data_IF_686553701568
#
_entry.id   IF_686553701568
#
_cell.length_a   1.000
_cell.length_b   1.000
_cell.length_c   1.000
_cell.angle_alpha   90.00
_cell.angle_beta   90.00
_cell.angle_gamma   90.00
#
_symmetry.space_group_name_H-M   'P 1'
#
loop_
_entity.id
_entity.type
_entity.pdbx_description
1 polymer ?
#
# COMPACT_ATOMS: atom_id res chain seq x y z
N UNK A 1 56.92 7.47 -45.60
CA UNK A 1 55.44 7.13 -45.83
C UNK A 1 55.61 6.06 -44.67
N UNK A 2 54.51 6.08 -43.91
CA UNK A 2 53.06 6.89 -43.49
C UNK A 2 52.55 6.84 -42.41
N UNK A 3 52.31 7.65 -41.94
CA UNK A 3 50.49 7.81 -40.94
C UNK A 3 50.01 6.46 -39.94
N UNK A 4 50.49 6.85 -38.55
CA UNK A 4 49.49 7.25 -38.14
C UNK A 4 48.22 6.15 -37.26
N UNK A 5 48.37 6.10 -36.04
CA UNK A 5 46.91 6.05 -35.15
C UNK A 5 46.88 5.54 -33.54
N UNK A 6 46.52 6.68 -32.76
CA UNK A 6 46.74 6.62 -31.67
C UNK A 6 44.68 5.91 -31.50
N UNK A 7 44.62 4.95 -30.31
CA UNK A 7 42.89 4.71 -29.56
C UNK A 7 43.07 4.67 -28.42
N UNK A 8 42.86 5.58 -27.33
CA UNK A 8 42.32 5.60 -26.27
C UNK A 8 41.52 4.66 -25.96
N UNK A 9 41.65 3.70 -25.10
CA UNK A 9 40.47 2.38 -24.23
C UNK A 9 40.08 3.20 -22.91
N UNK A 10 39.18 3.78 -22.89
CA UNK A 10 37.90 4.17 -22.06
C UNK A 10 37.25 2.82 -21.60
N UNK A 11 37.68 2.40 -20.73
CA UNK A 11 36.91 1.34 -19.68
C UNK A 11 35.60 2.06 -19.13
N UNK A 12 34.57 1.89 -19.64
CA UNK A 12 33.20 2.31 -18.53
C UNK A 12 33.49 1.47 -17.50
N UNK A 13 32.96 2.63 -16.19
CA UNK A 13 32.30 1.97 -14.91
C UNK A 13 30.62 1.68 -15.23
N UNK A 14 30.68 0.50 -14.91
CA UNK A 14 28.99 0.13 -15.10
C UNK A 14 29.06 0.04 -13.15
N UNK A 15 28.41 1.11 -12.46
CA UNK A 15 27.68 1.39 -11.48
C UNK A 15 26.70 0.44 -11.79
N UNK A 16 26.86 -0.13 -10.83
CA UNK A 16 25.02 -1.13 -10.50
C UNK A 16 24.33 -0.42 -9.78
N UNK A 17 23.34 -0.43 -10.12
CA UNK A 17 21.97 0.01 -9.34
C UNK A 17 21.88 -1.73 -8.61
N UNK A 18 21.48 -1.25 -7.39
CA UNK A 18 20.55 -2.19 -6.61
C UNK A 18 19.44 -2.47 -6.87
N UNK A 19 19.25 -3.85 -7.79
CA UNK A 19 18.00 -4.25 -7.93
C UNK A 19 16.88 -4.25 -7.30
N UNK A 20 15.60 -3.44 -6.69
CA UNK A 20 14.87 -3.16 -5.57
C UNK A 20 13.87 -4.60 -5.74
N UNK A 21 14.11 -5.81 -5.38
CA UNK A 21 13.63 -6.83 -5.45
C UNK A 21 12.14 -6.58 -5.14
N UNK A 22 11.15 -6.18 -6.10
CA UNK A 22 10.11 -5.98 -5.18
C UNK A 22 9.10 -6.75 -4.94
N UNK A 23 9.03 -7.61 -3.81
CA UNK A 23 8.07 -8.49 -3.47
C UNK A 23 6.48 -8.77 -3.72
N UNK A 24 6.43 -8.86 -5.12
CA UNK A 24 5.26 -9.25 -5.41
C UNK A 24 4.32 -10.26 -5.14
N UNK A 25 3.49 -10.42 -4.56
CA UNK A 25 2.45 -11.63 -4.25
C UNK A 25 2.02 -11.88 -5.27
N UNK A 26 1.74 -13.34 -5.61
CA UNK A 26 1.15 -14.52 -6.38
C UNK A 26 0.14 -15.24 -5.84
N UNK A 27 -0.89 -15.18 -6.67
CA UNK A 27 -2.04 -16.16 -6.09
C UNK A 27 -2.30 -17.09 -7.46
N UNK A 28 -2.53 -18.39 -7.17
CA UNK A 28 -2.67 -19.27 -8.45
C UNK A 28 -4.24 -19.83 -7.62
N UNK A 29 -4.80 -20.88 -8.44
CA UNK A 29 -5.67 -22.01 -7.60
C UNK A 29 -5.09 -23.50 -8.33
N UNK A 30 -5.17 -24.23 -7.41
CA UNK A 30 -4.64 -25.76 -8.17
C UNK A 30 -5.59 -26.89 -8.98
N UNK A 31 -5.33 -27.68 -8.69
CA UNK A 31 -6.30 -28.68 -9.26
C UNK A 31 -7.35 -29.09 -8.72
N UNK A 32 -7.41 -28.96 -7.46
CA UNK A 32 -8.62 -28.96 -6.75
C UNK A 32 -9.20 -27.66 -5.83
N UNK A 33 -9.18 -26.82 -7.25
CA UNK A 33 -9.82 -25.41 -6.48
C UNK A 33 -9.35 -24.72 -5.14
N UNK A 34 -8.77 -24.86 -4.63
CA UNK A 34 -7.63 -24.61 -3.67
C UNK A 34 -6.77 -23.09 -4.04
N UNK A 35 -6.88 -21.92 -3.53
CA UNK A 35 -6.31 -21.15 -3.56
C UNK A 35 -4.74 -21.06 -3.01
N UNK A 36 -4.13 -20.72 -3.33
CA UNK A 36 -2.64 -21.35 -3.05
C UNK A 36 -1.55 -19.26 -3.47
N UNK A 37 -0.53 -18.92 -2.51
CA UNK A 37 0.10 -17.42 -2.64
C UNK A 37 1.60 -17.63 -2.19
N UNK A 38 2.10 -16.89 -3.35
CA UNK A 38 3.66 -16.62 -3.21
C UNK A 38 4.45 -15.51 -3.02
N UNK A 39 5.44 -15.24 -2.61
CA UNK A 39 6.09 -14.07 -2.80
C UNK A 39 7.48 -14.31 -3.84
N UNK A 40 6.49 -13.67 -4.80
CA UNK A 40 7.48 -13.26 -6.10
C UNK A 40 7.01 -14.49 -7.31
N UNK A 41 6.89 -14.25 -8.45
CA UNK A 41 6.36 -15.24 -9.58
C UNK A 41 7.40 -16.59 -9.44
N UNK A 42 8.74 -16.46 -9.57
CA UNK A 42 9.80 -17.58 -8.63
C UNK A 42 9.14 -18.38 -8.01
N UNK A 43 8.39 -18.10 -7.08
CA UNK A 43 8.27 -18.85 -5.82
C UNK A 43 6.48 -19.70 -6.07
N UNK A 44 5.96 -19.52 -7.27
CA UNK A 44 4.92 -20.35 -7.53
C UNK A 44 5.68 -21.35 -8.52
N UNK A 45 4.97 -22.42 -8.21
CA UNK A 45 4.87 -23.89 -8.87
C UNK A 45 5.17 -23.89 -10.94
N UNK A 46 6.22 -24.01 -11.50
CA UNK A 46 5.86 -24.02 -12.75
C UNK A 46 4.88 -24.32 -13.50
N UNK A 47 4.18 -25.13 -13.17
CA UNK A 47 2.53 -25.68 -13.56
C UNK A 47 1.34 -25.27 -13.27
N UNK A 48 1.55 -23.77 -11.94
CA UNK A 48 1.02 -22.68 -11.99
C UNK A 48 1.32 -21.37 -12.53
N UNK A 49 2.04 -21.39 -12.85
CA UNK A 49 3.12 -19.66 -13.41
C UNK A 49 1.85 -19.24 -14.38
N UNK A 50 1.62 -19.85 -15.29
CA UNK A 50 1.08 -19.22 -16.32
C UNK A 50 -0.20 -18.70 -15.75
N UNK A 51 -0.94 -19.50 -14.86
CA UNK A 51 -2.26 -19.03 -14.02
C UNK A 51 -2.37 -18.37 -13.12
N UNK A 52 -1.07 -17.72 -12.05
CA UNK A 52 -0.87 -17.08 -10.93
C UNK A 52 -0.74 -15.66 -11.42
N UNK A 53 -2.09 -15.15 -10.86
CA UNK A 53 -2.06 -13.60 -10.58
C UNK A 53 -1.43 -12.77 -9.59
N UNK A 54 -0.64 -12.21 -9.90
CA UNK A 54 -0.07 -11.30 -9.47
C UNK A 54 -1.47 -10.10 -8.37
N UNK A 55 -1.03 -10.52 -7.07
CA UNK A 55 -1.42 -10.11 -5.94
C UNK A 55 -0.67 -8.90 -5.76
N UNK A 56 -1.16 -7.75 -5.97
CA UNK A 56 -0.88 -6.45 -5.78
C UNK A 56 -2.30 -5.51 -5.92
N UNK A 57 -2.60 -4.80 -5.30
CA UNK A 57 -2.71 -3.64 -5.71
C UNK A 57 -1.86 -2.54 -5.87
N UNK A 58 -0.77 -2.33 -7.39
CA UNK A 58 -0.28 -1.92 -7.59
C UNK A 58 -0.93 -0.90 -8.22
N UNK A 59 -1.85 0.11 -7.32
CA UNK A 59 -2.35 1.30 -7.66
C UNK A 59 -1.43 2.07 -8.72
N UNK A 60 -1.89 2.63 -9.92
CA UNK A 60 -0.91 3.41 -10.89
C UNK A 60 -0.49 5.09 -9.77
N UNK A 61 0.53 5.58 -9.33
CA UNK A 61 0.79 6.78 -9.38
C UNK A 61 -0.24 7.44 -9.33
N UNK A 62 -0.70 8.32 -8.12
CA UNK A 62 -1.59 9.29 -8.58
C UNK A 62 -1.32 10.48 -9.77
N UNK A 63 -2.33 10.66 -10.42
CA UNK A 63 -1.84 12.18 -11.17
C UNK A 63 -1.60 12.99 -9.97
N UNK A 64 -0.31 13.53 -10.12
CA UNK A 64 0.25 14.92 -9.58
C UNK A 64 -0.29 15.73 -9.37
N UNK A 65 -0.31 16.62 -9.00
CA UNK A 65 0.68 16.91 -7.30
C UNK A 65 -0.53 16.92 -6.19
N UNK A 66 -0.56 15.80 -5.46
CA UNK A 66 -1.08 16.20 -3.68
C UNK A 66 0.32 15.28 -3.41
N UNK A 67 1.11 15.79 -3.61
CA UNK A 67 2.11 16.26 -1.74
C UNK A 67 1.01 15.93 -0.80
N UNK A 68 1.34 15.64 0.43
CA UNK A 68 0.36 15.85 1.72
C UNK A 68 1.34 17.20 1.81
N UNK A 69 0.66 18.62 1.95
CA UNK A 69 1.26 19.75 2.55
C UNK A 69 1.76 19.78 3.59
N UNK A 70 3.66 19.68 3.24
CA UNK A 70 4.27 19.44 4.70
C UNK A 70 4.57 20.07 5.35
N UNK A 71 3.11 20.96 5.80
CA UNK A 71 3.16 21.42 7.19
C UNK A 71 2.20 20.66 8.08
N UNK A 72 1.64 19.91 7.50
CA UNK A 72 0.17 19.02 8.48
C UNK A 72 0.94 16.99 8.81
N UNK A 73 2.35 16.77 7.96
CA UNK A 73 1.84 15.45 8.13
C UNK A 73 3.27 14.99 9.14
N UNK A 74 3.22 15.66 10.58
CA UNK A 74 4.02 15.24 11.26
C UNK A 74 3.28 14.10 11.94
N UNK A 75 3.42 13.32 12.59
CA UNK A 75 3.06 12.45 14.00
C UNK A 75 2.68 12.74 14.68
N UNK A 76 1.67 13.09 15.20
CA UNK A 76 1.11 13.53 16.30
C UNK A 76 1.94 12.61 17.35
N UNK A 77 2.48 12.82 18.74
CA UNK A 77 2.28 12.11 19.97
C UNK A 77 3.74 11.47 19.67
N UNK A 78 4.58 11.44 20.86
CA UNK A 78 5.97 10.69 21.18
C UNK A 78 5.86 9.36 21.63
N UNK A 79 5.00 8.87 21.37
CA UNK A 79 4.76 7.38 21.64
C UNK A 79 4.68 6.45 20.61
N UNK A 80 5.23 4.97 20.34
CA UNK A 80 4.80 4.27 19.55
C UNK A 80 3.71 3.58 19.70
N UNK A 81 2.73 3.34 18.77
CA UNK A 81 1.41 3.12 18.80
C UNK A 81 1.64 1.38 18.68
N UNK A 82 0.63 0.25 19.26
CA UNK A 82 1.33 -0.98 19.43
C UNK A 82 -0.66 -1.56 19.20
N UNK A 83 -0.41 -2.00 17.61
CA UNK A 83 -1.50 -2.92 17.57
C UNK A 83 -1.22 -4.45 17.74
N UNK A 84 -2.89 -5.44 18.28
CA UNK A 84 -2.05 -6.58 18.34
C UNK A 84 -3.19 -7.71 17.37
N UNK A 85 -3.00 -8.48 16.90
CA UNK A 85 -3.37 -9.08 16.05
C UNK A 85 -3.02 -10.78 16.10
N UNK A 86 -3.84 -11.66 15.97
CA UNK A 86 -3.99 -12.82 16.04
C UNK A 86 -2.94 -13.38 14.65
N UNK A 87 -1.41 -14.30 15.10
CA UNK A 87 -0.48 -15.00 14.42
C UNK A 87 -1.29 -15.46 13.41
N UNK A 88 -1.12 -15.89 12.15
CA UNK A 88 -1.20 -16.63 11.48
C UNK A 88 -2.80 -15.97 10.94
N UNK A 89 -3.98 -14.83 11.18
CA UNK A 89 -4.58 -14.05 10.77
C UNK A 89 -4.82 -13.02 10.38
N UNK A 90 -5.36 -12.45 9.26
CA UNK A 90 -5.23 -10.79 8.80
C UNK A 90 -5.07 -9.75 9.56
N UNK A 91 -4.13 -9.12 9.66
CA UNK A 91 -3.90 -7.77 10.88
C UNK A 91 -5.09 -6.87 10.26
N UNK A 92 -6.00 -6.71 11.10
CA UNK A 92 -7.33 -5.79 11.25
C UNK A 92 -6.71 -4.50 12.10
N UNK A 93 -6.92 -3.33 11.76
CA UNK A 93 -6.69 -2.28 12.57
C UNK A 93 -8.12 -1.28 12.44
N UNK A 94 -8.90 -0.64 13.96
CA UNK A 94 -9.32 -0.12 13.48
C UNK A 94 -8.58 1.88 14.05
N UNK A 95 -9.37 2.02 13.29
CA UNK A 95 -8.58 3.74 12.95
C UNK A 95 -10.19 4.59 13.37
N UNK A 96 -9.50 5.86 13.32
CA UNK A 96 -10.27 7.11 13.76
C UNK A 96 -10.57 8.02 12.11
N UNK A 97 -10.90 8.40 11.89
CA UNK A 97 -11.07 9.15 10.28
C UNK A 97 -11.84 10.69 10.64
N UNK A 98 -10.75 11.57 10.61
CA UNK A 98 -11.21 13.02 10.96
C UNK A 98 -11.61 13.45 12.50
N UNK A 99 -11.15 12.68 13.01
CA UNK A 99 -11.27 12.68 14.83
C UNK A 99 -12.00 12.09 15.38
N UNK A 100 -12.99 11.30 14.92
CA UNK A 100 -14.45 10.87 15.22
C UNK A 100 -14.82 9.52 14.88
N UNK A 101 -14.68 9.38 13.34
CA UNK A 101 -15.69 8.59 12.77
C UNK A 101 -14.74 6.89 12.45
N UNK A 102 -15.40 5.99 13.34
CA UNK A 102 -14.65 4.93 13.26
C UNK A 102 -14.63 3.75 11.99
N UNK A 103 -13.58 3.53 11.48
CA UNK A 103 -13.62 2.25 10.29
C UNK A 103 -12.51 1.22 10.94
N UNK A 104 -13.04 -0.05 10.11
CA UNK A 104 -11.96 -1.10 10.31
C UNK A 104 -11.26 -1.71 9.04
N UNK A 105 -10.07 -1.45 9.27
CA UNK A 105 -9.57 -1.40 7.79
C UNK A 105 -8.13 -2.27 7.90
N UNK A 106 -7.86 -3.31 6.53
CA UNK A 106 -6.87 -4.23 6.53
C UNK A 106 -5.54 -3.64 6.81
N UNK A 107 -4.34 -3.84 7.49
CA UNK A 107 -3.26 -3.49 7.22
C UNK A 107 -2.79 -4.25 5.99
N UNK A 108 -2.14 -3.32 4.88
CA UNK A 108 -1.62 -3.96 2.97
C UNK A 108 -0.38 -3.62 2.94
N UNK A 109 0.84 -4.13 2.92
CA UNK A 109 2.05 -3.60 2.90
C UNK A 109 2.01 -3.69 1.29
N UNK A 110 1.19 -3.63 0.22
CA UNK A 110 1.60 -3.79 -0.69
C UNK A 110 0.56 -3.33 -1.24
N UNK A 111 -0.15 -2.16 -0.59
CA UNK A 111 -1.23 -1.26 -0.99
C UNK A 111 -0.77 -0.08 -1.70
N UNK A 112 -0.45 0.61 -2.61
CA UNK A 112 0.05 2.24 -2.51
C UNK A 112 -0.35 2.90 -1.96
N UNK A 113 -1.65 2.55 -2.21
CA UNK A 113 -2.91 3.34 -1.32
C UNK A 113 -3.64 3.08 -0.59
N UNK A 114 -3.97 4.10 0.14
CA UNK A 114 -5.26 3.66 1.32
C UNK A 114 -6.19 3.85 0.92
N UNK A 115 -7.16 2.29 0.73
CA UNK A 115 -8.64 2.63 0.48
C UNK A 115 -9.52 2.54 1.65
N UNK A 116 -10.71 3.49 1.35
CA UNK A 116 -11.44 3.57 2.26
C UNK A 116 -12.91 3.27 1.60
N UNK A 117 -14.01 2.74 1.86
CA UNK A 117 -15.30 2.60 1.52
C UNK A 117 -15.89 3.45 1.54
N UNK A 118 -16.92 4.16 0.58
CA UNK A 118 -17.90 5.51 0.81
C UNK A 118 -18.52 5.51 1.76
N UNK A 119 -19.18 4.41 1.89
CA UNK A 119 -19.79 4.38 3.41
C UNK A 119 -18.86 5.11 5.09
N UNK A 120 -17.85 4.68 4.91
CA UNK A 120 -17.10 5.28 6.08
C UNK A 120 -17.00 6.32 5.87
N UNK A 121 -16.26 6.98 4.29
CA UNK A 121 -16.29 8.40 4.05
C UNK A 121 -17.02 9.08 4.66
N UNK A 122 -18.31 8.63 4.19
CA UNK A 122 -19.37 9.31 4.22
C UNK A 122 -19.74 9.63 6.01
N UNK A 123 -19.74 8.76 6.57
CA UNK A 123 -19.79 8.38 8.06
C UNK A 123 -18.54 9.37 8.96
N UNK A 124 -17.49 9.67 8.02
CA UNK A 124 -16.62 10.64 8.72
C UNK A 124 -16.93 12.21 8.05
N UNK A 125 -18.39 12.32 7.28
CA UNK A 125 -18.38 13.88 7.11
C UNK A 125 -17.62 14.03 5.68
N UNK A 126 -16.73 13.15 5.37
CA UNK A 126 -16.47 13.60 4.11
C UNK A 126 -17.52 13.48 3.07
N UNK A 127 -17.86 14.60 2.82
CA UNK A 127 -19.26 14.74 1.91
C UNK A 127 -18.59 14.63 0.18
N UNK A 128 -19.29 14.47 -0.71
CA UNK A 128 -18.83 14.18 -2.01
C UNK A 128 -18.21 15.45 -2.40
N UNK A 129 -17.58 16.01 -2.07
CA UNK A 129 -16.73 17.11 -3.15
C UNK A 129 -16.48 16.46 -4.48
N UNK A 130 -15.95 17.09 -5.50
CA UNK A 130 -15.66 17.01 -6.88
C UNK A 130 -14.02 16.09 -6.65
N UNK A 131 -14.06 14.98 -6.63
CA UNK A 131 -12.76 14.36 -6.46
C UNK A 131 -11.31 14.92 -6.56
N UNK A 132 -10.57 14.77 -5.47
CA UNK A 132 -9.39 15.91 -5.43
C UNK A 132 -8.49 15.02 -6.45
N UNK A 133 -8.61 13.63 -6.83
CA UNK A 133 -8.28 13.40 -8.00
C UNK A 133 -9.15 11.84 -8.85
N UNK A 134 -8.95 11.03 -9.82
CA UNK A 134 -8.81 10.42 -10.09
C UNK A 134 -7.65 9.55 -10.87
N UNK A 135 -7.97 7.92 -10.55
CA UNK A 135 -6.85 7.33 -10.57
C UNK A 135 -7.32 5.81 -10.68
N UNK A 136 -6.29 4.90 -11.07
CA UNK A 136 -6.54 3.40 -11.68
C UNK A 136 -5.80 2.50 -10.58
N UNK A 137 -6.68 1.14 -9.78
CA UNK A 137 -6.48 0.90 -9.02
C UNK A 137 -6.66 -0.56 -10.54
N UNK A 138 -5.26 -1.55 -10.12
CA UNK A 138 -5.14 -2.52 -11.00
C UNK A 138 -5.51 -3.75 -9.65
N UNK A 139 -6.44 -4.57 -10.01
CA UNK A 139 -7.08 -5.93 -9.03
C UNK A 139 -6.89 -6.83 -9.82
N UNK A 140 -7.17 -7.96 -9.22
CA UNK A 140 -7.33 -9.17 -10.14
C UNK A 140 -8.49 -9.42 -11.11
N UNK A 141 -9.73 -8.77 -10.81
CA UNK A 141 -10.99 -8.92 -11.34
C UNK A 141 -10.48 -7.47 -12.97
N UNK A 142 -9.36 -6.76 -12.69
CA UNK A 142 -9.27 -5.78 -14.17
C UNK A 142 -8.77 -4.37 -13.24
N UNK A 143 -8.47 -3.67 -13.98
CA UNK A 143 -8.54 -2.21 -13.58
C UNK A 143 -9.75 -1.40 -13.23
N UNK A 144 -9.80 -0.69 -12.53
CA UNK A 144 -10.85 -0.14 -12.18
C UNK A 144 -10.84 1.47 -11.92
N UNK A 145 -11.32 2.46 -11.92
CA UNK A 145 -11.44 3.68 -11.67
C UNK A 145 -12.05 3.95 -10.79
N UNK A 146 -11.07 4.70 -9.43
CA UNK A 146 -11.16 5.23 -8.79
C UNK A 146 -11.03 7.00 -8.16
N UNK A 147 -12.48 7.11 -7.65
CA UNK A 147 -11.79 8.51 -7.06
C UNK A 147 -11.17 9.13 -5.60
N UNK A 148 -10.50 9.81 -5.83
CA UNK A 148 -9.47 10.05 -4.35
C UNK A 148 -10.69 11.10 -3.87
N UNK A 149 -10.57 11.29 -2.62
CA UNK A 149 -11.49 12.18 -1.87
C UNK A 149 -9.80 12.97 -0.36
N UNK A 150 -9.91 13.88 0.13
CA UNK A 150 -9.18 14.22 0.93
C UNK A 150 -9.90 13.78 2.18
N UNK A 151 -9.05 13.35 3.32
CA UNK A 151 -9.38 13.12 4.48
C UNK A 151 -8.67 14.20 5.35
N UNK A 152 -8.91 14.86 6.79
CA UNK A 152 -8.37 15.73 7.17
C UNK A 152 -7.31 14.74 8.05
N UNK A 153 -7.62 13.73 8.96
CA UNK A 153 -6.47 12.90 9.37
C UNK A 153 -7.08 11.09 9.31
N UNK A 154 -6.30 10.41 9.39
CA UNK A 154 -5.87 9.47 9.94
C UNK A 154 -5.09 8.64 10.81
N UNK A 155 -6.31 8.59 11.96
CA UNK A 155 -5.44 8.20 13.40
C UNK A 155 -5.72 6.46 13.63
N UNK A 156 -4.52 5.90 14.62
CA UNK A 156 -4.27 4.75 15.02
C UNK A 156 -3.27 4.87 16.01
N UNK A 157 -4.86 4.81 17.67
CA UNK A 157 -4.07 5.17 18.77
C UNK A 157 -3.63 6.66 18.80
N UNK A 158 -2.20 6.87 19.05
CA UNK A 158 -1.35 7.64 19.26
C UNK A 158 -0.85 8.07 17.85
N UNK A 159 -0.57 7.52 16.82
CA UNK A 159 -0.59 7.18 15.67
C UNK A 159 -1.27 8.07 14.34
N UNK A 160 -0.99 9.46 13.91
CA UNK A 160 -1.25 10.18 13.16
C UNK A 160 -1.10 10.62 12.39
N UNK A 161 -1.49 10.26 11.08
CA UNK A 161 -1.52 11.07 9.62
C UNK A 161 -2.10 12.21 9.49
N UNK A 162 -1.66 13.27 9.23
CA UNK A 162 -2.70 14.71 9.42
C UNK A 162 -3.13 14.06 7.42
N UNK A 163 -3.64 15.66 6.70
CA UNK A 163 -4.16 15.99 5.66
C UNK A 163 -3.94 15.10 4.32
N UNK A 164 -4.48 13.69 3.86
CA UNK A 164 -4.37 12.95 2.90
C UNK A 164 -5.26 12.16 1.87
N UNK A 165 -4.28 11.87 0.96
CA UNK A 165 -5.67 11.36 -0.27
C UNK A 165 -5.77 10.13 0.18
N UNK A 166 -7.11 9.79 0.42
CA UNK A 166 -7.65 8.12 0.09
C UNK A 166 -8.37 7.84 -0.90
N UNK A 167 -8.59 6.31 -2.18
CA UNK A 167 -9.45 6.11 -2.31
C UNK A 167 -10.68 5.84 -1.78
N UNK A 168 -11.81 6.51 -2.20
CA UNK A 168 -13.39 6.10 -2.16
C UNK A 168 -13.59 4.83 -3.00
N UNK A 169 -13.74 3.53 -2.27
CA UNK A 169 -13.95 1.71 -2.83
C UNK A 169 -14.06 1.43 -2.42
N UNK A 170 -15.03 0.71 -2.36
CA UNK A 170 -15.69 -0.54 -2.00
C UNK A 170 -15.30 -1.95 -2.39
N UNK A 171 -14.38 -2.55 -1.81
CA UNK A 171 -13.92 -3.67 -2.31
C UNK A 171 -15.18 -4.92 -2.29
N UNK A 172 -14.47 -5.92 -3.29
CA UNK A 172 -15.31 -6.91 -3.33
C UNK A 172 -15.58 -8.05 -2.49
N UNK A 173 -14.55 -7.81 -1.22
CA UNK A 173 -14.06 -9.35 -0.40
C UNK A 173 -15.10 -8.64 1.10
N UNK A 174 -15.76 -9.48 1.54
CA UNK A 174 -16.06 -8.96 3.41
C UNK A 174 -14.74 -8.76 4.28
N UNK A 175 -13.80 -9.78 3.64
CA UNK A 175 -12.41 -10.12 4.74
C UNK A 175 -11.85 -8.70 5.00
N UNK A 176 -11.71 -7.62 4.54
CA UNK A 176 -11.05 -6.05 4.66
C UNK A 176 -11.97 -5.43 5.27
N UNK A 177 -12.95 -5.71 5.89
CA UNK A 177 -13.88 -4.31 6.59
C UNK A 177 -13.99 -3.36 5.86
N UNK A 178 -13.69 -1.93 6.06
CA UNK A 178 -14.13 -0.78 5.47
C UNK A 178 -13.00 -0.14 4.44
N UNK A 179 -11.56 -0.98 4.58
CA UNK A 179 -10.95 -0.84 3.18
C UNK A 179 -9.47 -1.20 3.55
N UNK A 180 -8.43 -0.91 2.85
CA UNK A 180 -7.23 -1.33 3.52
C UNK A 180 -6.40 0.47 3.59
N UNK A 181 -5.88 -0.34 4.56
CA UNK A 181 -4.37 0.75 4.97
C UNK A 181 -3.00 0.28 4.27
N UNK A 182 -2.49 1.60 3.55
CA UNK A 182 -2.01 1.24 2.57
C UNK A 182 -0.70 2.35 2.98
N UNK A 183 0.50 1.53 1.43
CA UNK A 183 1.57 2.65 2.17
C UNK A 183 1.91 3.76 2.33
N UNK A 184 0.98 5.20 1.89
CA UNK A 184 1.11 6.15 2.10
C UNK A 184 0.58 6.56 3.14
N UNK A 185 0.23 5.71 3.78
CA UNK A 185 -0.07 6.10 5.94
C UNK A 185 1.18 5.43 6.55
N UNK A 186 1.58 4.01 6.02
CA UNK A 186 2.43 3.22 6.94
C UNK A 186 3.90 3.82 6.70
N UNK A 187 4.39 4.44 5.42
CA UNK A 187 5.68 5.22 5.33
C UNK A 187 5.89 6.42 6.22
N UNK A 188 4.74 6.43 6.82
CA UNK A 188 4.87 8.00 7.87
C UNK A 188 5.72 7.37 9.31
N UNK A 189 5.39 6.02 9.36
CA UNK A 189 6.19 5.61 10.19
C UNK A 189 7.53 4.53 10.02
N UNK A 190 7.84 4.69 11.65
CA UNK A 190 8.68 2.93 11.44
C UNK A 190 7.99 1.95 11.87
N UNK A 191 7.33 1.05 10.69
CA UNK A 191 6.74 -0.03 11.15
C UNK A 191 7.32 -1.06 11.66
N UNK A 192 7.34 -2.04 12.09
CA UNK A 192 7.85 -3.63 12.84
C UNK A 192 6.36 -4.12 13.10
N UNK A 193 6.86 -5.43 12.22
CA UNK A 193 5.74 -6.42 12.63
C UNK A 193 6.02 -7.90 12.64
N UNK A 194 5.86 -7.98 14.11
CA UNK A 194 6.10 -9.36 14.75
C UNK A 194 5.02 -10.32 14.51
N UNK A 195 4.91 -11.16 13.44
CA UNK A 195 4.01 -12.08 13.23
C UNK A 195 3.61 -13.07 14.09
N UNK A 196 4.96 -13.62 15.13
CA UNK A 196 5.09 -14.74 16.03
C UNK A 196 4.79 -14.20 17.55
N UNK A 197 4.39 -12.95 17.47
CA UNK A 197 3.86 -12.23 18.75
C UNK A 197 2.61 -11.57 18.55
N UNK A 198 2.09 -11.82 16.97
CA UNK A 198 1.00 -11.15 16.86
C UNK A 198 0.72 -9.63 17.31
N UNK A 199 1.33 -8.80 17.14
CA UNK A 199 2.11 -7.43 16.99
C UNK A 199 2.38 -6.60 16.05
N UNK A 200 1.96 -5.16 15.66
CA UNK A 200 2.92 -4.07 14.80
C UNK A 200 2.81 -3.03 15.76
N UNK A 201 4.23 -2.10 15.57
CA UNK A 201 4.45 -1.25 16.29
C UNK A 201 4.59 0.34 15.26
N UNK A 202 3.63 1.09 15.49
CA UNK A 202 4.42 1.90 14.67
C UNK A 202 4.81 3.25 15.40
N UNK A 203 6.07 3.30 15.16
CA UNK A 203 6.84 4.58 15.95
C UNK A 203 6.87 5.38 14.98
N UNK A 204 7.37 7.25 15.42
CA UNK A 204 7.56 7.88 14.54
C UNK A 204 8.56 7.89 14.04
N UNK A 205 9.18 8.62 13.20
CA UNK A 205 10.15 8.79 12.20
C UNK A 205 11.24 9.67 13.24
#
# INVERSE_FOLDING_TARGET
MGQAALLFLTVLLVLGWPATVGAQIYRWVDGNGVPHFADGIGSVPDRYRAGAVPLGLKNAPAPGPFAPDADGAKPGSSGGTTIRFTPGQRIMVDVRINGSAAARLLLDTGADRTLISPRALLAAGVLSAAPAATGQIVSATGSEQIQFVIVDSIEIGDARVGRMPVGSYTLPSTDVGDGLLGRDFLDQFNVNIDSSRGVVTLAPK
#
